data_IF_527605064225
#
_entry.id   IF_527605064225
#
_cell.length_a   1.000
_cell.length_b   1.000
_cell.length_c   1.000
_cell.angle_alpha   90.00
_cell.angle_beta   90.00
_cell.angle_gamma   90.00
#
_symmetry.space_group_name_H-M   'P 1'
#
loop_
_entity.id
_entity.type
_entity.pdbx_description
1 polymer ?
#
# COMPACT_ATOMS: atom_id res chain seq x y z
N UNK A 1 2.79 -15.20 64.22
CA UNK A 1 4.15 -15.38 63.82
C UNK A 1 3.37 -16.90 62.68
N UNK A 2 3.44 -17.40 61.61
CA UNK A 2 4.71 -16.94 60.88
C UNK A 2 3.89 -16.72 59.70
N UNK A 3 2.81 -15.94 58.75
CA UNK A 3 2.97 -15.35 57.48
C UNK A 3 3.63 -16.20 56.11
N UNK A 4 3.37 -16.74 55.18
CA UNK A 4 3.74 -15.71 53.88
C UNK A 4 2.44 -16.22 52.86
N UNK A 5 2.18 -15.09 52.21
CA UNK A 5 1.30 -14.93 51.22
C UNK A 5 1.26 -15.23 49.49
N UNK A 6 0.29 -15.81 49.31
CA UNK A 6 0.06 -15.49 47.51
C UNK A 6 0.15 -14.40 47.33
N UNK A 7 0.64 -14.78 45.79
CA UNK A 7 0.17 -13.86 44.48
C UNK A 7 0.94 -14.51 43.34
N UNK A 8 -0.19 -14.38 42.60
CA UNK A 8 -0.40 -15.07 41.18
C UNK A 8 0.96 -13.59 40.22
N UNK A 9 1.47 -14.52 39.41
CA UNK A 9 2.72 -13.61 38.35
C UNK A 9 1.77 -13.19 37.44
N UNK A 10 0.86 -12.58 37.10
CA UNK A 10 0.63 -11.33 36.19
C UNK A 10 1.40 -10.84 35.12
N UNK A 11 1.67 -11.54 33.76
CA UNK A 11 2.52 -10.55 32.99
C UNK A 11 1.87 -9.49 32.34
N UNK A 12 2.29 -8.71 33.36
CA UNK A 12 1.72 -7.15 32.17
C UNK A 12 2.87 -7.31 30.87
N UNK A 13 2.63 -6.93 29.80
CA UNK A 13 2.74 -6.01 28.59
C UNK A 13 3.52 -4.74 28.93
N UNK A 14 4.80 -5.20 29.00
CA UNK A 14 6.06 -3.80 29.25
C UNK A 14 6.31 -3.21 28.07
N UNK A 15 5.77 -1.96 27.30
CA UNK A 15 6.24 -1.33 26.75
C UNK A 15 7.79 -0.72 27.47
N UNK A 16 8.73 -1.00 26.82
CA UNK A 16 9.84 -0.54 26.76
C UNK A 16 9.79 0.76 26.93
N UNK A 17 9.63 1.23 27.62
CA UNK A 17 10.07 3.11 27.45
C UNK A 17 11.29 3.90 27.92
N UNK A 18 11.31 4.62 26.75
CA UNK A 18 12.97 4.62 26.88
C UNK A 18 12.80 6.24 27.79
N UNK A 19 13.50 6.31 28.96
CA UNK A 19 13.75 6.80 29.91
C UNK A 19 14.34 8.39 29.40
N UNK A 20 13.62 9.33 28.96
CA UNK A 20 14.52 10.34 28.62
C UNK A 20 13.49 11.82 26.87
N UNK A 21 12.47 11.07 27.31
CA UNK A 21 11.29 11.83 26.44
C UNK A 21 10.89 13.09 27.61
N UNK A 22 10.38 14.19 27.21
CA UNK A 22 9.96 14.93 27.68
C UNK A 22 8.28 14.71 28.01
N UNK A 23 7.40 15.25 28.83
CA UNK A 23 6.62 14.72 29.03
C UNK A 23 5.09 14.98 28.27
N UNK A 24 5.73 16.35 27.43
CA UNK A 24 4.31 16.68 26.60
C UNK A 24 4.72 15.84 25.12
N UNK A 25 5.51 14.79 24.98
CA UNK A 25 6.40 14.43 23.54
C UNK A 25 5.29 13.48 22.87
N UNK A 26 4.86 13.75 21.96
CA UNK A 26 3.91 12.55 20.76
C UNK A 26 4.76 11.13 21.62
N UNK A 27 3.72 10.08 21.97
CA UNK A 27 4.18 9.33 22.07
C UNK A 27 3.49 8.39 20.57
N UNK A 28 4.65 7.18 20.42
CA UNK A 28 4.48 6.66 19.14
C UNK A 28 4.18 5.32 19.57
N UNK A 29 3.51 4.57 18.90
CA UNK A 29 3.12 3.41 19.06
C UNK A 29 3.76 2.25 18.35
N UNK A 30 5.40 1.99 18.48
CA UNK A 30 6.30 0.93 17.73
C UNK A 30 6.13 0.00 17.47
N UNK A 31 5.06 -0.99 18.27
CA UNK A 31 4.57 -2.24 17.77
C UNK A 31 3.33 -2.33 17.22
N UNK A 32 2.73 -1.74 17.00
CA UNK A 32 1.67 -1.56 16.22
C UNK A 32 1.90 -2.67 14.63
N UNK A 33 2.84 -1.94 13.86
CA UNK A 33 2.55 -2.65 12.79
C UNK A 33 3.63 -4.45 12.53
N UNK A 34 4.67 -4.97 13.98
CA UNK A 34 4.75 -5.54 13.73
C UNK A 34 3.64 -6.64 14.51
N UNK A 35 2.64 -6.19 15.56
CA UNK A 35 1.55 -6.99 15.75
C UNK A 35 0.66 -7.06 14.92
N UNK A 36 0.09 -6.73 13.69
CA UNK A 36 -0.70 -6.43 13.03
C UNK A 36 -0.04 -7.89 11.72
N UNK A 37 1.41 -7.40 11.72
CA UNK A 37 1.91 -8.46 10.39
C UNK A 37 2.42 -10.03 11.09
N UNK A 38 1.78 -10.04 12.37
CA UNK A 38 2.91 -11.11 13.06
C UNK A 38 2.34 -12.51 12.85
N UNK A 39 3.12 -13.62 12.13
CA UNK A 39 2.64 -14.49 11.71
C UNK A 39 1.54 -14.54 10.23
N UNK A 40 1.41 -13.34 9.91
CA UNK A 40 0.69 -13.39 8.37
C UNK A 40 1.22 -13.04 7.30
N UNK A 41 2.40 -11.70 7.47
CA UNK A 41 3.09 -11.10 6.53
C UNK A 41 2.54 -10.13 5.78
N UNK A 42 2.96 -9.05 5.28
CA UNK A 42 2.79 -7.63 4.64
C UNK A 42 3.26 -8.03 3.25
N UNK A 43 1.95 -8.27 1.84
CA UNK A 43 0.72 -7.45 2.91
C UNK A 43 -0.74 -8.09 2.81
N UNK A 44 -0.21 -9.03 3.05
CA UNK A 44 -1.54 -10.20 3.74
C UNK A 44 -2.39 -10.11 4.43
N UNK A 45 -1.92 -9.36 5.83
CA UNK A 45 -1.97 -8.36 7.20
C UNK A 45 -3.66 -7.63 6.22
N UNK A 46 -3.84 -7.31 5.48
CA UNK A 46 -4.41 -6.41 4.69
C UNK A 46 -5.57 -7.04 3.62
N UNK A 47 -5.70 -8.50 3.76
CA UNK A 47 -6.54 -8.83 3.36
C UNK A 47 -7.89 -8.65 3.63
N UNK A 48 -8.79 -8.65 2.84
CA UNK A 48 -10.43 -8.44 2.91
C UNK A 48 -10.90 -7.02 3.67
N UNK A 49 -9.88 -6.30 3.59
CA UNK A 49 -9.85 -4.54 4.04
C UNK A 49 -9.97 -3.71 3.12
N UNK A 50 -9.80 -4.25 1.92
CA UNK A 50 -10.20 -2.82 1.06
C UNK A 50 -11.94 -2.15 0.83
N UNK A 51 -12.69 -2.59 2.01
CA UNK A 51 -13.77 -2.41 1.95
C UNK A 51 -14.95 -2.85 1.42
N UNK A 52 -14.49 -3.36 0.29
CA UNK A 52 -15.27 -4.88 -1.05
C UNK A 52 -14.60 -5.33 -1.73
N UNK A 53 -15.48 -5.96 -2.85
CA UNK A 53 -14.17 -6.40 -4.38
C UNK A 53 -14.10 -5.52 -4.84
N UNK A 54 -12.48 -5.91 -5.72
CA UNK A 54 -12.17 -5.05 -6.48
C UNK A 54 -12.89 -4.74 -7.56
N UNK A 55 -12.91 -3.56 -7.89
CA UNK A 55 -13.79 -2.62 -9.22
C UNK A 55 -13.35 -2.56 -10.29
N UNK A 56 -12.09 -3.10 -10.69
CA UNK A 56 -11.80 -3.69 -12.35
C UNK A 56 -11.11 -5.49 -11.69
N UNK A 57 -11.09 -6.03 -12.79
CA UNK A 57 -10.63 -7.47 -13.48
C UNK A 57 -9.71 -7.31 -14.46
N UNK A 58 -8.99 -8.79 -14.49
CA UNK A 58 -8.11 -9.04 -15.95
C UNK A 58 -8.67 -8.57 -16.52
N UNK A 59 -8.35 -7.72 -17.81
CA UNK A 59 -8.75 -7.88 -19.03
C UNK A 59 -8.85 -6.10 -19.49
N UNK A 60 -10.10 -5.94 -18.35
CA UNK A 60 -10.41 -4.60 -18.38
C UNK A 60 -9.69 -3.49 -19.14
N UNK A 61 -9.96 -2.65 -19.61
CA UNK A 61 -8.96 -1.27 -20.26
C UNK A 61 -9.72 -0.20 -19.06
N UNK A 62 -8.11 0.54 -18.82
CA UNK A 62 -8.61 1.54 -17.76
C UNK A 62 -7.77 2.51 -18.19
N UNK A 63 -7.72 4.05 -18.02
CA UNK A 63 -7.12 4.78 -18.06
C UNK A 63 -6.33 5.19 -16.69
N UNK A 64 -4.77 6.26 -16.59
CA UNK A 64 -4.73 6.61 -15.17
C UNK A 64 -4.84 8.02 -15.26
N UNK A 65 -5.33 8.24 -14.14
CA UNK A 65 -5.56 9.65 -13.59
C UNK A 65 -4.49 10.11 -13.18
N UNK A 66 -4.91 11.83 -13.57
CA UNK A 66 -3.93 12.57 -12.91
C UNK A 66 -4.14 13.38 -11.77
N UNK A 67 -4.35 12.52 -10.80
CA UNK A 67 -4.46 13.27 -9.58
C UNK A 67 -2.96 13.84 -8.49
N UNK A 68 -3.66 14.98 -7.83
CA UNK A 68 -2.33 15.99 -7.86
C UNK A 68 -1.26 15.20 -6.93
N UNK A 69 -0.16 15.07 -7.20
CA UNK A 69 0.99 14.27 -6.85
C UNK A 69 2.08 15.04 -6.00
N UNK A 70 1.38 16.30 -5.14
CA UNK A 70 2.60 16.93 -4.30
C UNK A 70 2.46 16.12 -2.52
N UNK A 71 4.41 15.92 -3.18
CA UNK A 71 4.77 15.42 -1.76
C UNK A 71 5.19 14.28 -2.13
N UNK A 72 3.80 13.36 -2.07
CA UNK A 72 4.87 12.12 -2.73
C UNK A 72 3.47 11.17 -3.00
N UNK A 73 3.60 10.09 -3.72
CA UNK A 73 2.93 8.81 -4.85
C UNK A 73 4.07 7.97 -5.52
N UNK A 74 3.44 6.66 -5.92
CA UNK A 74 4.15 5.61 -6.15
C UNK A 74 3.50 5.26 -6.98
N UNK A 75 2.83 6.20 -8.41
CA UNK A 75 2.02 5.91 -9.08
C UNK A 75 3.09 6.97 -10.37
N UNK A 76 3.15 6.24 -11.23
CA UNK A 76 4.84 6.42 -12.15
C UNK A 76 4.38 7.89 -12.89
N UNK A 77 4.67 8.88 -13.07
CA UNK A 77 4.56 10.26 -13.99
C UNK A 77 4.37 9.90 -15.62
N UNK A 78 5.24 9.24 -15.94
CA UNK A 78 5.26 8.64 -17.41
C UNK A 78 3.47 7.88 -17.99
N UNK A 79 2.99 7.27 -16.70
CA UNK A 79 1.99 6.84 -16.85
C UNK A 79 0.24 7.46 -16.95
N UNK A 80 0.65 8.50 -16.62
CA UNK A 80 -0.84 9.64 -16.50
C UNK A 80 -1.38 10.17 -17.45
N UNK A 81 -2.88 9.52 -18.03
CA UNK A 81 -3.30 10.27 -18.82
C UNK A 81 -3.13 9.01 -19.97
N UNK A 82 -2.65 7.73 -19.99
CA UNK A 82 -2.15 6.98 -20.69
C UNK A 82 -3.58 5.25 -20.39
N UNK A 83 -3.77 5.01 -21.53
CA UNK A 83 -4.45 3.79 -21.49
C UNK A 83 -3.50 2.59 -21.18
N UNK A 84 -4.01 1.95 -20.27
CA UNK A 84 -3.49 0.63 -20.05
C UNK A 84 -4.42 -0.91 -19.63
N UNK A 85 -4.04 -1.89 -19.93
CA UNK A 85 -5.18 -3.21 -19.32
C UNK A 85 -4.39 -3.52 -18.03
N UNK A 86 -5.60 -4.06 -17.00
CA UNK A 86 -5.23 -5.10 -16.33
C UNK A 86 -5.14 -6.26 -16.18
N UNK A 87 -3.58 -6.76 -15.89
CA UNK A 87 -3.05 -7.95 -15.96
C UNK A 87 -3.80 -8.90 -15.06
N UNK A 88 -3.65 -8.39 -13.47
CA UNK A 88 -4.16 -8.60 -12.36
C UNK A 88 -4.45 -8.17 -11.62
N UNK A 89 -5.13 -8.34 -10.45
CA UNK A 89 -5.35 -8.48 -9.07
C UNK A 89 -4.64 -8.72 -7.97
N UNK A 90 -3.75 -7.70 -7.49
CA UNK A 90 -2.39 -8.46 -6.72
C UNK A 90 -2.66 -8.68 -5.56
N UNK A 91 -3.12 -7.24 -4.62
CA UNK A 91 -3.68 -7.77 -3.11
C UNK A 91 -4.18 -6.15 -2.60
N UNK A 92 -4.54 -6.32 -1.40
CA UNK A 92 -5.11 -5.17 -0.72
C UNK A 92 -3.86 -4.60 0.26
N UNK A 93 -3.72 -3.48 0.68
CA UNK A 93 -2.78 -2.92 1.29
C UNK A 93 -3.53 -1.24 1.31
N UNK A 94 -2.67 -0.88 2.29
CA UNK A 94 -2.77 1.05 2.33
C UNK A 94 -2.07 1.39 0.90
N UNK A 95 -2.72 2.78 0.45
CA UNK A 95 -1.89 3.56 -0.35
C UNK A 95 -0.20 3.94 0.14
N UNK A 96 0.66 4.12 -0.68
CA UNK A 96 1.97 4.56 -0.24
C UNK A 96 1.78 5.65 0.04
N UNK A 97 0.34 6.61 -0.57
CA UNK A 97 0.56 8.04 0.14
C UNK A 97 -0.07 8.16 1.12
N UNK A 98 -0.95 7.31 1.81
CA UNK A 98 -0.96 7.54 3.31
C UNK A 98 -0.41 6.48 4.01
N UNK A 99 0.32 5.15 3.66
CA UNK A 99 1.41 4.33 4.76
C UNK A 99 2.62 4.94 4.43
N UNK A 100 2.97 6.16 3.74
CA UNK A 100 4.39 6.74 4.32
C UNK A 100 4.12 7.96 4.99
N UNK A 101 2.74 8.05 5.18
CA UNK A 101 2.59 9.25 6.61
C UNK A 101 1.47 8.32 7.74
N UNK A 102 2.06 7.30 7.98
CA UNK A 102 1.79 6.23 9.29
C UNK A 102 0.29 6.13 9.09
N UNK A 103 -0.82 6.28 7.87
CA UNK A 103 -1.77 6.52 8.10
C UNK A 103 -1.75 5.15 7.41
N UNK A 104 -2.81 3.96 8.39
CA UNK A 104 -2.53 2.95 7.53
C UNK A 104 -4.08 1.85 7.84
N UNK A 105 -4.88 2.46 8.12
CA UNK A 105 -6.17 2.20 8.91
C UNK A 105 -7.51 1.54 7.45
N UNK A 106 -6.53 1.99 6.24
CA UNK A 106 -7.35 2.52 5.37
C UNK A 106 -6.39 1.33 4.02
N UNK A 107 -6.95 0.46 4.05
CA UNK A 107 -6.46 -0.53 2.53
C UNK A 107 -7.70 0.04 1.18
N UNK A 108 -6.75 -0.66 0.27
CA UNK A 108 -7.29 -0.03 -1.31
C UNK A 108 -7.15 -1.33 -1.62
N UNK A 109 -7.69 -2.19 -3.26
CA UNK A 109 -6.75 -2.98 -4.25
C UNK A 109 -5.97 -2.32 -5.00
N UNK A 110 -5.04 -3.11 -5.19
CA UNK A 110 -3.88 -2.57 -6.03
C UNK A 110 -3.97 -3.55 -7.67
N UNK A 111 -3.64 -3.20 -8.84
CA UNK A 111 -3.75 -3.75 -9.62
C UNK A 111 -2.47 -3.61 -10.74
N UNK A 112 -1.81 -4.93 -11.10
CA UNK A 112 -0.90 -4.81 -12.16
C UNK A 112 -1.87 -4.29 -13.42
N UNK A 113 -0.89 -3.20 -14.07
CA UNK A 113 -1.53 -2.71 -15.13
C UNK A 113 -0.61 -3.15 -15.90
N UNK A 114 -0.65 -3.25 -17.49
CA UNK A 114 0.32 -2.96 -18.69
C UNK A 114 -0.65 -2.26 -19.35
N UNK A 115 0.89 -1.46 -20.01
CA UNK A 115 1.19 -0.27 -20.88
C UNK A 115 2.24 -0.70 -22.29
N UNK A 116 1.38 -0.56 -23.08
CA UNK A 116 2.12 -0.33 -24.32
C UNK A 116 3.42 0.22 -24.78
N UNK A 117 4.82 0.31 -25.05
CA UNK A 117 5.93 0.90 -25.05
C UNK A 117 5.13 2.20 -26.02
N UNK A 118 4.69 2.07 -27.00
CA UNK A 118 3.92 3.42 -28.09
C UNK A 118 3.48 4.26 -27.47
N UNK A 119 2.58 3.93 -26.84
CA UNK A 119 1.30 4.66 -26.04
C UNK A 119 2.38 5.70 -24.58
N UNK A 120 3.58 5.02 -24.38
CA UNK A 120 3.96 6.00 -23.02
C UNK A 120 4.70 6.52 -23.68
N UNK A 121 5.70 6.47 -25.30
CA UNK A 121 6.79 6.92 -25.24
C UNK A 121 6.62 7.82 -26.52
N UNK A 122 5.65 7.30 -27.45
CA UNK A 122 5.15 7.56 -28.80
C UNK A 122 6.50 6.06 -30.03
N UNK A 123 6.35 6.18 -31.20
CA UNK A 123 6.34 5.88 -31.85
C UNK A 123 7.65 5.98 -33.00
N UNK A 124 8.08 7.21 -32.60
CA UNK A 124 9.58 7.98 -33.36
C UNK A 124 10.56 7.36 -33.13
N UNK A 125 10.67 6.90 -32.12
CA UNK A 125 12.48 6.16 -32.03
C UNK A 125 12.59 5.17 -32.89
N UNK A 126 13.43 4.67 -33.58
CA UNK A 126 13.59 3.57 -33.93
C UNK A 126 13.81 2.20 -33.67
N UNK A 127 14.22 2.29 -32.35
CA UNK A 127 14.80 1.25 -31.50
C UNK A 127 13.48 1.10 -30.62
N UNK A 128 11.94 1.55 -30.71
CA UNK A 128 11.21 1.31 -30.44
C UNK A 128 10.31 -0.25 -31.44
N UNK A 129 10.31 -1.39 -30.15
CA UNK A 129 9.15 -2.07 -30.56
C UNK A 129 8.09 -2.15 -30.60
N UNK A 130 6.92 -2.37 -31.14
CA UNK A 130 5.77 -2.21 -31.20
C UNK A 130 5.04 -3.30 -30.16
N UNK A 131 5.44 -4.23 -29.90
CA UNK A 131 5.04 -5.45 -29.06
C UNK A 131 5.90 -5.00 -27.78
N UNK A 132 6.43 -4.23 -27.08
CA UNK A 132 7.02 -4.37 -26.08
C UNK A 132 5.74 -3.57 -25.36
N UNK A 133 6.07 -3.82 -23.52
CA UNK A 133 5.30 -3.46 -22.81
C UNK A 133 6.49 -3.29 -21.49
N UNK A 134 5.11 -2.12 -20.59
CA UNK A 134 6.04 -2.11 -19.45
C UNK A 134 4.71 -1.87 -18.58
N UNK A 135 4.88 -3.23 -17.50
CA UNK A 135 3.91 -3.21 -16.36
C UNK A 135 4.41 -2.69 -14.76
N UNK A 136 3.72 -1.90 -14.31
CA UNK A 136 3.48 -1.16 -13.51
C UNK A 136 2.17 -1.56 -12.00
N UNK A 137 2.67 -1.79 -10.79
CA UNK A 137 1.49 -1.96 -9.91
C UNK A 137 0.69 -0.06 -9.75
N UNK A 138 -0.68 -0.12 -9.04
CA UNK A 138 -1.15 0.64 -9.20
C UNK A 138 -2.23 0.60 -8.15
N UNK A 139 -2.55 1.12 -7.18
CA UNK A 139 -3.60 1.30 -6.36
C UNK A 139 -4.70 1.87 -7.03
N UNK A 140 -6.40 1.48 -6.77
CA UNK A 140 -7.57 1.69 -7.54
C UNK A 140 -7.81 3.35 -7.57
N UNK A 141 -7.54 4.25 -6.66
CA UNK A 141 -8.00 5.65 -6.82
C UNK A 141 -6.75 5.81 -8.04
N UNK A 142 -5.98 5.73 -8.62
CA UNK A 142 -5.63 6.17 -9.58
C UNK A 142 -6.29 5.68 -10.98
N UNK A 143 -7.20 4.42 -10.89
CA UNK A 143 -7.68 4.09 -12.15
C UNK A 143 -8.73 4.64 -11.99
N UNK A 144 -9.47 4.77 -13.49
CA UNK A 144 -10.90 4.44 -13.84
C UNK A 144 -10.98 3.82 -15.36
N UNK A 145 -12.16 3.28 -15.58
CA UNK A 145 -12.70 2.81 -16.94
C UNK A 145 -12.17 4.30 -18.66
N UNK A 146 -11.29 3.44 -19.08
CA UNK A 146 -10.88 3.98 -20.19
C UNK A 146 -12.27 4.65 -21.34
#
# INVERSE_FOLDING_TARGET
MNRNDDAGLAMGSGAHECQGKATDSPLYDRLRIAEIAEGVGDPQCYRGKAGGPPRFKAGDQLRVKDLPDVFYNQTPGYTRGVAGTVVSVVYESPTPEDEAWGRIDQAEWFYLVSFRHVDLWGADDPDTHPEDTVQAEMPERWLEPA
#
